data_IF_590395800637
#
_entry.id   IF_590395800637
#
_cell.length_a   1.000
_cell.length_b   1.000
_cell.length_c   1.000
_cell.angle_alpha   90.00
_cell.angle_beta   90.00
_cell.angle_gamma   90.00
#
_symmetry.space_group_name_H-M   'P 1'
#
loop_
_entity.id
_entity.type
_entity.pdbx_description
1 polymer ?
#
# COMPACT_ATOMS: atom_id res chain seq x y z
N UNK A 1 9.94 -16.00 -11.40
CA UNK A 1 10.56 -15.64 -12.55
C UNK A 1 9.58 -14.14 -12.67
N UNK A 2 9.51 -13.48 -12.01
CA UNK A 2 8.18 -12.52 -12.09
C UNK A 2 9.31 -10.92 -11.30
N UNK A 3 9.95 -10.64 -10.87
CA UNK A 3 11.13 -9.90 -10.28
C UNK A 3 11.33 -8.74 -10.97
N UNK A 4 11.62 -8.82 -12.83
CA UNK A 4 11.98 -7.78 -13.56
C UNK A 4 10.78 -6.65 -13.82
N UNK A 5 9.74 -6.99 -13.27
CA UNK A 5 8.38 -6.46 -13.58
C UNK A 5 8.44 -5.31 -12.34
N UNK A 6 8.70 -6.28 -10.75
CA UNK A 6 8.66 -5.79 -10.11
C UNK A 6 9.63 -4.73 -9.48
N UNK A 7 11.08 -4.41 -10.31
CA UNK A 7 11.97 -3.88 -10.45
C UNK A 7 11.87 -2.71 -11.51
N UNK A 8 10.54 -2.92 -11.62
CA UNK A 8 10.62 -1.58 -13.41
C UNK A 8 10.28 -0.32 -12.61
N UNK A 9 10.60 0.67 -12.79
CA UNK A 9 10.43 2.15 -12.37
C UNK A 9 9.25 2.49 -12.81
N UNK A 10 8.37 2.11 -13.69
CA UNK A 10 7.03 2.42 -13.78
C UNK A 10 5.89 1.77 -13.14
N UNK A 11 6.35 0.85 -12.08
CA UNK A 11 5.61 -0.18 -11.46
C UNK A 11 5.43 0.18 -10.01
N UNK A 12 4.19 0.29 -9.51
CA UNK A 12 4.00 0.19 -8.04
C UNK A 12 3.47 -1.22 -7.67
N UNK A 13 4.28 -1.92 -6.71
CA UNK A 13 4.35 -3.58 -6.28
C UNK A 13 3.07 -3.08 -4.85
N UNK A 14 1.72 -3.92 -4.88
CA UNK A 14 1.23 -3.19 -3.65
C UNK A 14 0.03 -4.46 -3.84
N UNK A 15 -0.73 -4.58 -2.34
CA UNK A 15 -1.28 -5.60 -2.26
C UNK A 15 -2.83 -5.06 -2.57
N UNK A 16 -3.76 -4.87 -3.48
CA UNK A 16 -5.04 -4.00 -3.73
C UNK A 16 -5.87 -4.40 -4.25
N UNK A 17 -5.90 -5.33 -5.26
CA UNK A 17 -7.22 -6.31 -5.75
C UNK A 17 -7.48 -7.57 -5.11
N UNK A 18 -8.25 -7.56 -4.79
CA UNK A 18 -9.00 -8.87 -3.57
C UNK A 18 -7.58 -9.03 -2.85
N UNK A 19 -7.19 -8.14 -2.16
CA UNK A 19 -5.27 -8.53 -1.48
C UNK A 19 -4.21 -9.16 -1.74
N UNK A 20 -4.74 -9.21 -3.27
CA UNK A 20 -2.87 -9.71 -3.90
C UNK A 20 -2.47 -8.85 -4.19
N UNK A 21 -1.49 -9.21 -4.17
CA UNK A 21 -0.08 -8.74 -4.81
C UNK A 21 -0.34 -8.29 -6.55
N UNK A 22 -0.43 -6.95 -6.97
CA UNK A 22 -1.31 -6.33 -7.76
C UNK A 22 -0.34 -5.01 -8.17
N UNK A 23 0.83 -5.09 -9.67
CA UNK A 23 1.31 -4.11 -10.38
C UNK A 23 0.61 -2.79 -10.76
N UNK A 24 1.16 -2.04 -10.23
CA UNK A 24 0.38 -0.78 -10.62
C UNK A 24 1.06 0.45 -11.42
N UNK A 25 0.65 0.78 -12.59
CA UNK A 25 1.13 1.38 -13.71
C UNK A 25 1.18 2.40 -13.22
N UNK A 26 2.44 3.73 -13.47
CA UNK A 26 2.55 4.96 -13.03
C UNK A 26 1.89 6.07 -13.57
N UNK A 27 0.84 5.78 -14.53
CA UNK A 27 -0.62 6.81 -14.76
C UNK A 27 -1.96 6.68 -13.48
N UNK A 28 -1.70 5.57 -12.48
CA UNK A 28 -2.35 5.79 -11.52
C UNK A 28 -2.35 5.65 -10.15
N UNK A 29 -0.64 5.81 -10.05
CA UNK A 29 0.39 6.41 -8.59
C UNK A 29 -0.52 7.66 -8.10
N UNK A 30 -1.27 8.68 -8.74
CA UNK A 30 -1.86 9.67 -8.28
C UNK A 30 -3.18 9.23 -7.23
N UNK A 31 -3.45 8.67 -7.64
CA UNK A 31 -4.65 8.04 -6.92
C UNK A 31 -4.72 6.88 -5.82
N UNK A 32 -3.67 6.09 -6.23
CA UNK A 32 -2.91 5.39 -4.94
C UNK A 32 -1.88 6.50 -3.67
N UNK A 33 -1.44 7.40 -3.70
CA UNK A 33 -1.31 8.66 -2.97
C UNK A 33 -1.98 9.19 -2.57
N UNK A 34 -2.80 9.74 -3.70
CA UNK A 34 -4.64 10.17 -2.80
C UNK A 34 -5.11 9.72 -1.72
N UNK A 35 -5.27 8.26 -1.83
CA UNK A 35 -6.01 7.09 -1.16
C UNK A 35 -5.05 6.64 0.24
N UNK A 36 -3.53 6.20 -0.10
CA UNK A 36 -3.01 6.23 0.56
C UNK A 36 -2.46 7.49 1.93
N UNK A 37 -2.63 8.44 1.85
CA UNK A 37 -2.83 9.57 2.90
C UNK A 37 -3.70 10.37 3.04
N UNK A 38 -5.05 9.72 2.78
CA UNK A 38 -6.86 10.13 3.03
C UNK A 38 -6.72 9.83 4.52
N UNK A 39 -6.28 8.67 4.85
CA UNK A 39 -6.87 8.21 6.39
C UNK A 39 -8.01 7.81 6.88
N UNK A 40 -9.03 7.08 5.31
CA UNK A 40 -10.05 7.13 5.75
C UNK A 40 -10.49 6.40 6.43
N UNK A 41 -12.03 5.98 7.11
CA UNK A 41 -12.79 5.15 8.39
C UNK A 41 -12.03 3.62 8.15
N UNK A 42 -12.30 2.92 6.67
CA UNK A 42 -11.84 1.90 6.45
C UNK A 42 -11.00 1.57 6.47
N UNK A 43 -10.01 2.94 6.48
CA UNK A 43 -8.56 2.54 6.79
C UNK A 43 -7.71 2.54 7.80
N UNK A 44 -8.14 3.06 8.87
CA UNK A 44 -8.11 3.76 10.44
C UNK A 44 -8.74 2.81 11.45
N UNK A 45 -10.21 2.47 11.15
CA UNK A 45 -10.96 1.78 12.33
C UNK A 45 -10.79 0.37 12.48
N UNK A 46 -10.52 0.02 13.50
CA UNK A 46 -10.03 -1.15 14.31
C UNK A 46 -8.86 -1.17 14.11
N UNK A 47 -8.05 -0.90 13.70
CA UNK A 47 -6.38 -1.49 13.49
C UNK A 47 -6.48 -1.95 14.68
N UNK A 48 -5.33 -3.32 14.94
CA UNK A 48 -4.60 -3.90 15.93
C UNK A 48 -3.75 -2.75 16.54
N UNK A 49 -3.73 -2.78 17.98
CA UNK A 49 -2.23 -2.16 18.88
C UNK A 49 -1.35 -1.71 18.39
N UNK A 50 -0.77 -3.05 17.80
CA UNK A 50 0.30 -2.72 16.89
C UNK A 50 0.53 -2.06 15.60
N UNK A 51 -0.34 -2.55 14.70
CA UNK A 51 -0.78 -1.61 13.76
C UNK A 51 -0.56 -0.14 13.80
N UNK A 52 -1.31 0.12 15.14
CA UNK A 52 -1.52 1.84 15.20
C UNK A 52 0.07 2.44 15.81
N UNK A 53 0.60 1.58 16.66
CA UNK A 53 1.64 1.73 17.10
C UNK A 53 2.96 1.87 15.90
N UNK A 54 3.21 1.50 14.81
CA UNK A 54 3.90 1.12 13.78
C UNK A 54 3.61 2.83 12.84
N UNK A 55 2.52 2.56 12.79
CA UNK A 55 2.02 3.93 11.49
C UNK A 55 2.07 5.26 12.48
N UNK A 56 1.87 5.37 13.76
CA UNK A 56 2.31 6.12 14.48
C UNK A 56 4.05 6.25 14.18
N UNK A 57 4.72 5.58 14.47
CA UNK A 57 6.13 5.30 14.38
C UNK A 57 6.71 6.10 12.65
N UNK A 58 5.52 5.15 11.63
CA UNK A 58 6.22 5.78 10.78
C UNK A 58 6.12 7.14 10.09
N UNK A 59 5.09 8.19 10.95
CA UNK A 59 4.77 9.42 10.53
C UNK A 59 6.03 9.93 11.18
N UNK A 60 6.96 9.11 11.81
CA UNK A 60 7.96 10.31 12.70
C UNK A 60 9.66 9.62 11.96
N UNK A 61 9.37 8.65 11.53
CA UNK A 61 11.12 8.13 10.73
C UNK A 61 10.80 7.83 9.13
N UNK A 62 9.24 8.02 8.35
CA UNK A 62 9.16 7.78 7.36
C UNK A 62 9.27 6.57 6.38
N UNK A 63 10.40 5.51 7.29
CA UNK A 63 10.57 4.41 6.94
C UNK A 63 11.14 3.36 8.58
N UNK A 64 10.22 2.25 8.41
CA UNK A 64 11.02 1.34 9.25
C UNK A 64 10.89 -0.34 8.46
N UNK A 65 11.76 -0.45 9.43
CA UNK A 65 11.96 -2.46 9.27
C UNK A 65 11.62 -3.35 10.18
N UNK A 66 10.71 -4.57 9.39
CA UNK A 66 10.17 -5.20 10.36
C UNK A 66 10.61 -5.88 11.30
N UNK A 67 12.00 -6.41 11.10
CA UNK A 67 12.97 -6.64 12.11
C UNK A 67 13.48 -6.00 12.78
N UNK A 68 13.46 -4.96 13.06
CA UNK A 68 13.73 -3.54 14.17
C UNK A 68 12.83 -3.23 14.78
N UNK A 69 11.45 -3.71 14.85
CA UNK A 69 10.71 -3.60 15.14
C UNK A 69 10.40 -4.64 16.92
N UNK A 70 10.38 -3.27 18.13
CA UNK A 70 10.43 -4.94 19.24
C UNK A 70 8.91 -5.34 19.19
N UNK A 71 8.75 -6.88 19.80
CA UNK A 71 7.74 -7.17 19.77
C UNK A 71 7.69 -8.72 19.16
N UNK A 72 6.92 -9.65 19.29
CA UNK A 72 6.77 -11.01 19.08
C UNK A 72 6.76 -10.61 17.05
N UNK A 73 7.63 -11.48 16.35
CA UNK A 73 7.52 -11.15 15.29
C UNK A 73 6.15 -11.67 14.23
N UNK A 74 5.73 -12.37 14.63
CA UNK A 74 4.62 -13.05 14.34
C UNK A 74 3.38 -11.58 14.15
N UNK A 75 3.13 -10.86 15.33
CA UNK A 75 2.56 -9.69 15.42
C UNK A 75 2.87 -8.78 14.92
N UNK A 76 4.29 -8.45 14.42
CA UNK A 76 4.77 -7.25 13.99
C UNK A 76 4.57 -7.51 13.00
N UNK A 77 4.34 -9.07 12.00
CA UNK A 77 4.20 -8.97 10.58
C UNK A 77 2.76 -9.32 9.97
N UNK A 78 2.06 -9.51 10.93
CA UNK A 78 0.27 -9.53 11.20
C UNK A 78 0.01 -7.77 11.13
N UNK A 79 0.90 -7.05 11.83
CA UNK A 79 0.52 -5.65 11.62
C UNK A 79 1.12 -5.06 10.18
N UNK A 80 2.10 -5.39 10.23
CA UNK A 80 2.67 -4.55 8.79
C UNK A 80 1.85 -5.40 7.87
N UNK A 81 0.96 -6.47 7.63
CA UNK A 81 0.39 -6.81 6.55
C UNK A 81 -0.59 -6.15 6.41
N UNK A 82 -1.48 -5.95 7.82
CA UNK A 82 -2.78 -5.24 8.22
C UNK A 82 -2.81 -3.75 7.95
N UNK A 83 -1.62 -3.17 7.74
CA UNK A 83 -1.20 -1.94 7.26
C UNK A 83 -1.14 -1.63 5.69
N UNK A 84 -0.54 -2.63 4.92
CA UNK A 84 -0.29 -3.12 3.70
C UNK A 84 -1.71 -3.22 2.87
N UNK A 85 -2.37 -3.84 3.44
CA UNK A 85 -3.66 -4.13 2.72
C UNK A 85 -5.15 -2.85 2.75
N UNK A 86 -4.21 -2.13 4.05
CA UNK A 86 -5.09 -1.05 4.03
C UNK A 86 -5.01 0.28 3.52
N UNK A 87 -3.97 0.14 2.36
CA UNK A 87 -3.38 0.96 1.67
C UNK A 87 -2.63 2.50 2.28
N UNK A 88 -2.47 2.10 3.99
CA UNK A 88 -1.96 3.29 4.93
C UNK A 88 -0.47 2.98 4.55
N UNK A 89 0.52 2.11 3.94
CA UNK A 89 1.62 2.32 3.66
C UNK A 89 1.94 1.67 2.56
N UNK A 90 3.47 1.81 1.89
CA UNK A 90 4.26 0.92 1.13
C UNK A 90 4.43 0.07 1.94
N UNK A 91 5.08 -0.97 1.13
CA UNK A 91 5.77 -2.46 1.69
C UNK A 91 6.69 -2.71 0.59
N UNK A 92 8.17 -3.03 0.85
CA UNK A 92 9.10 -3.65 0.02
C UNK A 92 9.84 -4.55 0.97
N UNK A 93 9.97 -6.17 0.28
CA UNK A 93 10.35 -7.05 0.90
C UNK A 93 12.15 -7.07 0.71
N UNK A 94 12.23 -7.34 1.98
CA UNK A 94 13.99 -7.54 1.95
C UNK A 94 14.65 -8.85 2.33
N UNK A 95 15.37 -8.94 2.26
CA UNK A 95 16.59 -10.12 2.90
C UNK A 95 17.21 -9.40 3.48
N UNK A 96 17.42 -10.18 4.71
CA UNK A 96 18.16 -9.77 5.70
C UNK A 96 19.29 -10.91 5.94
N UNK A 97 20.62 -10.20 6.23
CA UNK A 97 21.69 -10.60 6.50
C UNK A 97 21.88 -12.12 7.04
N UNK A 98 20.56 -12.33 7.86
CA UNK A 98 20.37 -13.72 8.92
C UNK A 98 19.69 -14.99 7.51
N UNK A 99 19.18 -14.11 6.21
CA UNK A 99 18.80 -15.35 5.35
C UNK A 99 17.32 -14.95 6.07
N UNK A 100 16.48 -14.24 6.67
CA UNK A 100 15.28 -14.02 6.91
C UNK A 100 14.38 -13.09 6.21
N UNK A 101 13.31 -13.28 5.81
CA UNK A 101 12.51 -12.16 4.79
C UNK A 101 12.33 -11.05 5.75
N UNK A 102 12.33 -9.94 6.02
CA UNK A 102 11.81 -8.55 6.84
C UNK A 102 11.13 -7.87 5.29
N UNK A 103 10.65 -6.85 5.86
CA UNK A 103 9.80 -5.88 5.20
C UNK A 103 10.44 -4.27 5.53
N UNK A 104 10.62 -3.67 4.69
CA UNK A 104 10.33 -2.14 4.96
C UNK A 104 9.08 -1.60 4.36
N UNK A 105 8.56 -1.29 5.57
CA UNK A 105 7.18 -0.34 5.35
C UNK A 105 8.05 1.08 5.37
N UNK A 106 7.39 2.03 4.25
CA UNK A 106 7.69 3.25 4.05
C UNK A 106 5.93 4.00 4.01
N UNK A 107 6.55 5.13 4.26
CA UNK A 107 5.30 6.36 4.59
C UNK A 107 4.88 6.75 2.69
N UNK A 108 3.75 6.70 2.56
CA UNK A 108 3.60 7.41 0.95
C UNK A 108 4.16 8.70 0.79
N UNK A 109 4.29 9.63 1.61
CA UNK A 109 4.82 10.54 1.78
C UNK A 109 6.55 10.68 1.36
N UNK A 110 7.19 9.73 1.67
CA UNK A 110 8.83 9.26 1.59
C UNK A 110 8.57 8.16 0.23
N UNK A 111 8.08 7.74 0.05
CA UNK A 111 7.79 7.30 -1.11
C UNK A 111 7.60 8.14 -2.59
N UNK A 112 6.84 8.84 -2.38
CA UNK A 112 6.34 9.97 -3.48
C UNK A 112 7.36 10.75 -3.30
N UNK A 113 8.09 11.32 -2.15
CA UNK A 113 9.38 12.13 -2.89
C UNK A 113 10.62 11.58 -3.78
N UNK A 114 11.10 9.83 -3.26
CA UNK A 114 11.80 8.79 -3.74
C UNK A 114 11.29 9.22 -5.39
N UNK A 115 10.25 8.59 -5.36
CA UNK A 115 9.93 8.68 -7.28
C UNK A 115 9.23 9.92 -7.76
N UNK A 116 9.71 10.91 -7.00
CA UNK A 116 9.60 12.11 -7.62
C UNK A 116 8.38 12.57 -8.15
N UNK A 117 7.23 12.39 -7.32
CA UNK A 117 5.96 12.53 -7.65
C UNK A 117 5.63 14.04 -7.32
N UNK A 118 6.60 15.22 -7.22
CA UNK A 118 6.75 16.49 -6.26
C UNK A 118 5.94 17.25 -7.52
N UNK A 119 4.51 17.99 -6.93
CA UNK A 119 4.30 19.66 -7.41
C UNK A 119 3.73 19.24 -8.56
N UNK A 120 3.96 18.09 -9.46
CA UNK A 120 2.66 18.71 -10.94
C UNK A 120 0.99 18.90 -10.37
N UNK A 121 0.43 20.21 -11.10
CA UNK A 121 -0.74 20.58 -10.50
C UNK A 121 -1.89 19.22 -10.86
N UNK A 122 -1.05 17.90 -11.49
CA UNK A 122 -2.09 16.46 -10.76
C UNK A 122 -1.98 16.05 -9.67
N UNK A 123 -1.29 16.66 -8.75
CA UNK A 123 -0.87 15.62 -7.12
C UNK A 123 -2.12 16.05 -6.34
N UNK A 124 -3.08 16.45 -6.38
CA UNK A 124 -4.74 16.92 -5.69
C UNK A 124 -5.74 16.04 -5.80
N UNK A 125 -5.53 14.86 -6.37
CA UNK A 125 -6.96 14.15 -6.44
C UNK A 125 -7.51 14.39 -5.09
N UNK A 126 -8.75 14.61 -5.05
CA UNK A 126 -9.96 14.25 -3.65
C UNK A 126 -9.92 12.74 -3.52
N UNK A 127 -9.76 12.20 -2.21
CA UNK A 127 -9.92 10.87 -2.61
C UNK A 127 -11.11 10.14 -2.70
N UNK A 128 -12.58 11.18 -2.71
CA UNK A 128 -13.20 10.25 -3.80
C UNK A 128 -12.99 10.18 -5.15
N UNK A 129 -12.45 11.27 -5.79
CA UNK A 129 -11.74 11.08 -7.38
C UNK A 129 -10.89 9.95 -7.22
N UNK A 130 -10.20 9.53 -6.73
CA UNK A 130 -9.36 8.53 -6.57
C UNK A 130 -10.02 7.25 -6.41
N UNK A 131 -10.62 6.82 -5.62
CA UNK A 131 -11.46 5.60 -5.44
C UNK A 131 -12.25 5.43 -6.39
N UNK A 132 -12.80 6.11 -7.19
CA UNK A 132 -13.64 6.45 -8.43
C UNK A 132 -12.82 6.04 -9.73
N UNK A 133 -11.75 6.30 -9.40
CA UNK A 133 -10.86 5.93 -10.37
C UNK A 133 -10.34 4.61 -11.03
N UNK A 134 -10.08 4.41 -9.37
CA UNK A 134 -9.45 2.74 -9.13
C UNK A 134 -10.76 2.01 -9.63
N UNK A 135 -11.86 2.25 -8.78
CA UNK A 135 -13.04 1.40 -9.49
C UNK A 135 -13.59 1.16 -11.00
N UNK A 136 -13.26 2.56 -11.48
CA UNK A 136 -13.28 2.80 -13.11
C UNK A 136 -12.64 1.43 -13.50
N UNK A 137 -11.23 1.19 -13.09
CA UNK A 137 -10.16 0.58 -13.88
C UNK A 137 -10.38 -0.96 -13.52
N UNK A 138 -10.72 -1.17 -12.07
CA UNK A 138 -11.16 -2.73 -12.04
C UNK A 138 -12.67 -2.99 -12.56
N UNK A 139 -13.47 -2.46 -12.48
CA UNK A 139 -14.43 -2.65 -12.69
C UNK A 139 -14.53 -3.01 -14.79
N UNK A 140 -13.45 -2.21 -15.88
CA UNK A 140 -13.34 -2.70 -16.68
C UNK A 140 -12.28 -4.00 -16.82
N UNK A 141 -11.79 -4.16 -15.94
CA UNK A 141 -10.40 -5.09 -15.89
C UNK A 141 -11.43 -6.67 -15.73
N UNK A 142 -12.65 -6.47 -14.62
CA UNK A 142 -13.45 -7.47 -14.54
C UNK A 142 -14.15 -7.88 -15.66
N UNK A 143 -14.76 -6.78 -15.94
CA UNK A 143 -15.76 -7.28 -17.80
C UNK A 143 -14.93 -8.00 -18.75
N UNK A 144 -13.68 -7.47 -19.02
CA UNK A 144 -12.38 -7.59 -19.98
C UNK A 144 -12.20 -9.40 -19.92
N UNK A 145 -12.25 -9.63 -18.25
CA UNK A 145 -11.08 -10.57 -18.11
C UNK A 145 -12.71 -11.92 -17.61
N UNK A 146 -13.72 -11.55 -17.23
CA UNK A 146 -14.74 -12.06 -16.60
C UNK A 146 -14.46 -12.52 -15.02
N UNK A 147 -13.74 -11.84 -14.40
CA UNK A 147 -13.57 -11.43 -13.00
C UNK A 147 -14.20 -10.91 -12.16
N UNK A 148 -14.05 -11.19 -11.34
CA UNK A 148 -14.55 -10.32 -9.70
C UNK A 148 -13.24 -9.91 -8.32
N UNK A 149 -12.36 -9.09 -9.03
CA UNK A 149 -11.52 -8.12 -8.39
C UNK A 149 -12.26 -7.54 -7.31
N UNK A 150 -11.70 -7.31 -6.21
CA UNK A 150 -12.66 -6.59 -5.24
C UNK A 150 -11.18 -4.94 -4.87
N UNK A 151 -11.79 -4.11 -4.49
CA UNK A 151 -11.23 -3.16 -3.28
C UNK A 151 -10.81 -3.28 -2.37
N UNK A 152 -9.69 -2.67 -1.63
CA UNK A 152 -10.01 -2.80 -0.19
C UNK A 152 -11.21 -2.47 0.56
N UNK A 153 -11.84 -1.23 0.11
CA UNK A 153 -12.90 -0.45 0.48
C UNK A 153 -14.55 -0.93 0.01
N UNK A 154 -14.38 -1.79 -1.09
CA UNK A 154 -15.66 -2.29 -1.16
C UNK A 154 -15.98 -4.26 -0.87
N UNK A 155 -14.78 -4.47 0.03
CA UNK A 155 -14.75 -5.63 0.63
C UNK A 155 -15.61 -5.30 2.17
N UNK A 156 -16.66 -5.72 1.95
CA UNK A 156 -17.68 -5.96 3.26
C UNK A 156 -16.77 -6.90 4.22
N UNK A 157 -16.40 -6.43 5.76
CA UNK A 157 -15.93 -7.22 6.90
C UNK A 157 -16.95 -7.99 6.98
N UNK A 158 -16.52 -9.17 6.56
CA UNK A 158 -17.51 -10.43 7.64
C UNK A 158 -16.93 -11.18 8.82
#
# INVERSE_FOLDING_TARGET
>A
MTDWLADHPEVLVNRLVSRKVTFVHRRLWPAILAIGRAREPWQTRGLSRMARAILARLTRSSTLRTDRIAGPARRVSEAARELEERLLVHTEWIHTERGAHARVLESWDHWARRNKLGATRRATLRTAAALATLERVVAGMNADCAADGRLPWQERRR
#
